data_IF_060670658105
#
_entry.id   IF_060670658105
#
_cell.length_a   1.000
_cell.length_b   1.000
_cell.length_c   1.000
_cell.angle_alpha   90.00
_cell.angle_beta   90.00
_cell.angle_gamma   90.00
#
_symmetry.space_group_name_H-M   'P 1'
#
loop_
_entity.id
_entity.type
_entity.pdbx_description
1 polymer ?
#
# COMPACT_ATOMS: atom_id res chain seq x y z
N UNK A 1 83.39 -9.02 12.51
CA UNK A 1 82.99 -10.73 12.02
C UNK A 1 81.68 -10.89 13.00
N UNK A 2 80.55 -10.70 12.36
CA UNK A 2 79.31 -11.67 12.86
C UNK A 2 77.77 -11.23 11.63
N UNK A 3 77.98 -12.19 11.44
CA UNK A 3 77.02 -12.81 9.87
C UNK A 3 75.25 -12.08 10.80
N UNK A 4 74.51 -11.04 10.15
CA UNK A 4 73.47 -11.30 10.46
C UNK A 4 72.83 -11.94 9.62
N UNK A 5 72.21 -13.06 9.78
CA UNK A 5 71.34 -13.86 8.46
C UNK A 5 70.03 -13.30 8.28
N UNK A 6 69.52 -12.25 7.66
CA UNK A 6 67.95 -12.38 7.36
C UNK A 6 67.34 -13.16 6.77
N UNK A 7 66.62 -13.72 7.64
CA UNK A 7 65.69 -15.27 7.26
C UNK A 7 64.50 -14.04 6.72
N UNK A 8 64.23 -14.35 5.29
CA UNK A 8 62.87 -13.98 4.62
C UNK A 8 62.13 -15.00 4.75
N UNK A 9 61.21 -14.67 5.26
CA UNK A 9 60.16 -15.25 5.75
C UNK A 9 58.73 -14.95 4.08
N UNK A 10 58.92 -15.84 3.75
CA UNK A 10 58.40 -16.16 2.32
C UNK A 10 56.38 -16.47 2.98
N UNK A 11 56.18 -15.06 2.94
CA UNK A 11 54.35 -15.65 3.19
C UNK A 11 53.97 -15.97 1.76
N UNK A 12 53.63 -17.05 1.97
CA UNK A 12 52.91 -18.34 0.94
C UNK A 12 51.65 -17.49 0.69
N UNK A 13 50.94 -16.31 0.52
CA UNK A 13 49.56 -15.95 0.42
C UNK A 13 48.71 -17.22 -0.93
N UNK A 14 48.41 -17.89 -0.12
CA UNK A 14 47.69 -18.58 -0.80
C UNK A 14 46.46 -17.81 -1.84
N UNK A 15 47.07 -17.68 -3.09
CA UNK A 15 46.05 -17.36 -3.90
C UNK A 15 45.00 -17.91 -3.93
N UNK A 16 43.36 -17.88 -3.72
CA UNK A 16 42.42 -18.39 -3.53
C UNK A 16 42.07 -18.57 -5.28
N UNK A 17 42.24 -20.03 -5.35
CA UNK A 17 41.98 -20.40 -6.79
C UNK A 17 40.76 -19.81 -7.57
N UNK A 18 39.92 -19.17 -7.03
CA UNK A 18 38.83 -18.74 -7.18
C UNK A 18 39.34 -17.03 -7.38
N UNK A 19 39.16 -16.19 -8.39
CA UNK A 19 39.38 -14.98 -8.09
C UNK A 19 38.77 -14.16 -7.86
N UNK A 20 38.36 -12.94 -7.12
CA UNK A 20 37.41 -11.59 -7.30
C UNK A 20 36.17 -11.89 -7.78
N UNK A 21 36.49 -11.74 -9.22
CA UNK A 21 35.24 -11.95 -10.37
C UNK A 21 34.49 -13.29 -9.82
N UNK A 22 34.62 -14.99 -9.76
CA UNK A 22 33.89 -15.61 -9.36
C UNK A 22 33.12 -15.23 -8.26
N UNK A 23 33.16 -14.58 -7.19
CA UNK A 23 32.43 -14.51 -6.19
C UNK A 23 31.44 -13.62 -6.24
N UNK A 24 32.13 -12.53 -7.30
CA UNK A 24 31.10 -11.98 -7.51
C UNK A 24 29.64 -12.18 -8.57
N UNK A 25 30.28 -13.66 -9.47
CA UNK A 25 29.18 -13.89 -10.28
C UNK A 25 28.38 -14.78 -9.46
N UNK A 26 28.49 -15.44 -8.19
CA UNK A 26 28.04 -16.64 -7.20
C UNK A 26 27.16 -15.74 -6.87
N UNK A 27 27.47 -14.46 -5.84
CA UNK A 27 26.43 -13.86 -5.41
C UNK A 27 25.26 -13.13 -6.18
N UNK A 28 25.94 -12.36 -7.32
CA UNK A 28 24.77 -11.94 -8.45
C UNK A 28 23.39 -13.25 -8.75
N UNK A 29 24.07 -14.67 -9.16
CA UNK A 29 23.38 -15.46 -9.39
C UNK A 29 22.36 -15.81 -7.75
N UNK A 30 23.29 -16.13 -7.03
CA UNK A 30 22.20 -16.03 -5.94
C UNK A 30 21.19 -14.72 -5.78
N UNK A 31 21.51 -13.66 -5.81
CA UNK A 31 20.69 -12.72 -5.91
C UNK A 31 19.92 -12.92 -6.80
N UNK A 32 20.03 -13.05 -8.17
CA UNK A 32 18.96 -13.26 -8.81
C UNK A 32 17.74 -14.61 -8.55
N UNK A 33 18.56 -15.65 -8.22
CA UNK A 33 18.00 -16.70 -7.77
C UNK A 33 17.05 -16.51 -6.55
N UNK A 34 17.66 -15.56 -5.84
CA UNK A 34 16.28 -15.17 -4.47
C UNK A 34 15.13 -14.27 -4.82
N UNK A 35 16.07 -13.31 -6.11
CA UNK A 35 14.97 -12.79 -6.66
C UNK A 35 13.54 -13.54 -7.37
N UNK A 36 14.03 -14.64 -7.75
CA UNK A 36 13.46 -15.50 -8.51
C UNK A 36 12.34 -16.22 -7.68
N UNK A 37 13.22 -16.97 -6.85
CA UNK A 37 12.20 -17.58 -5.84
C UNK A 37 10.85 -16.47 -4.83
N UNK A 38 11.13 -15.55 -4.60
CA UNK A 38 10.13 -14.08 -4.10
C UNK A 38 9.09 -14.19 -5.39
N UNK A 39 9.55 -13.91 -6.36
CA UNK A 39 8.50 -13.91 -7.66
C UNK A 39 7.83 -15.19 -7.76
N UNK A 40 8.12 -15.93 -7.73
CA UNK A 40 7.04 -17.45 -7.33
C UNK A 40 6.44 -17.50 -6.06
N UNK A 41 7.10 -17.44 -5.11
CA UNK A 41 6.30 -17.39 -3.95
C UNK A 41 5.12 -16.67 -3.92
N UNK A 42 5.66 -15.00 -4.54
CA UNK A 42 4.16 -14.19 -4.36
C UNK A 42 3.12 -14.34 -5.55
N UNK A 43 3.78 -15.02 -6.63
CA UNK A 43 3.25 -14.79 -8.04
C UNK A 43 2.21 -15.95 -7.70
N UNK A 44 2.31 -17.51 -7.47
CA UNK A 44 1.58 -18.56 -7.59
C UNK A 44 -0.02 -18.27 -6.88
N UNK A 45 0.05 -17.81 -5.52
CA UNK A 45 -1.45 -17.46 -5.21
C UNK A 45 -1.83 -16.37 -6.08
N UNK A 46 -1.10 -15.05 -6.72
CA UNK A 46 -2.04 -14.82 -7.79
C UNK A 46 -2.28 -15.19 -9.18
N UNK A 47 -1.47 -15.69 -9.52
CA UNK A 47 -1.75 -16.83 -10.62
C UNK A 47 -2.42 -18.03 -10.46
N UNK A 48 -3.10 -18.11 -9.07
CA UNK A 48 -4.19 -19.26 -8.68
C UNK A 48 -4.83 -18.54 -8.69
N UNK A 49 -5.81 -17.29 -8.54
CA UNK A 49 -6.88 -16.57 -8.65
C UNK A 49 -6.91 -16.56 -10.13
N UNK A 50 -6.22 -15.65 -10.77
CA UNK A 50 -6.45 -15.78 -12.30
C UNK A 50 -7.03 -16.80 -12.70
N UNK A 51 -6.10 -17.93 -12.58
CA UNK A 51 -6.76 -19.19 -13.18
C UNK A 51 -7.80 -19.45 -13.01
N UNK A 52 -8.09 -19.60 -11.25
CA UNK A 52 -9.26 -20.80 -10.83
C UNK A 52 -10.87 -19.25 -10.78
N UNK A 53 -10.36 -17.94 -11.81
CA UNK A 53 -11.51 -17.23 -12.25
C UNK A 53 -12.37 -17.34 -13.08
N UNK A 54 -11.20 -18.51 -14.30
CA UNK A 54 -11.56 -19.36 -15.42
C UNK A 54 -12.21 -20.61 -15.56
N UNK A 55 -11.74 -20.98 -14.35
CA UNK A 55 -11.84 -22.42 -13.76
C UNK A 55 -13.60 -22.98 -13.32
N UNK A 56 -14.12 -23.92 -13.50
CA UNK A 56 -14.93 -24.46 -12.50
C UNK A 56 -14.54 -25.23 -11.39
N UNK A 57 -15.79 -25.44 -10.33
CA UNK A 57 -15.72 -25.79 -9.07
C UNK A 57 -14.76 -27.29 -9.38
N UNK A 58 -15.47 -28.05 -9.94
CA UNK A 58 -14.71 -29.38 -10.54
C UNK A 58 -13.32 -29.43 -10.63
N UNK A 59 -12.63 -28.87 -11.69
CA UNK A 59 -11.36 -27.97 -11.70
C UNK A 59 -10.51 -27.81 -10.82
N UNK A 60 -11.16 -26.47 -9.91
CA UNK A 60 -10.93 -26.24 -8.57
C UNK A 60 -10.16 -27.20 -7.91
N UNK A 61 -11.08 -27.98 -7.46
CA UNK A 61 -10.87 -28.89 -6.45
C UNK A 61 -10.88 -30.50 -6.97
N UNK A 62 -10.48 -30.61 -8.24
CA UNK A 62 -9.66 -31.42 -8.44
C UNK A 62 -8.40 -32.06 -7.71
N UNK A 63 -8.25 -33.75 -7.86
CA UNK A 63 -7.56 -34.10 -6.85
C UNK A 63 -5.90 -33.95 -7.59
N UNK A 64 -5.78 -33.48 -8.93
CA UNK A 64 -4.65 -33.34 -10.12
C UNK A 64 -4.63 -31.75 -10.03
N UNK A 65 -4.15 -30.92 -9.37
CA UNK A 65 -4.36 -29.54 -9.35
C UNK A 65 -3.53 -29.18 -10.92
N UNK A 66 -3.83 -28.35 -11.53
CA UNK A 66 -4.17 -27.65 -12.98
C UNK A 66 -3.65 -26.50 -12.86
N UNK A 67 -2.18 -26.03 -13.15
CA UNK A 67 -2.40 -24.35 -13.10
C UNK A 67 -3.42 -23.55 -14.05
N UNK A 68 -3.46 -24.07 -15.25
CA UNK A 68 -4.15 -23.66 -16.04
C UNK A 68 -5.46 -23.62 -16.58
N UNK A 69 -6.51 -23.40 -16.55
CA UNK A 69 -8.15 -24.22 -17.12
C UNK A 69 -7.98 -24.94 -18.08
N UNK A 70 -8.63 -26.14 -18.16
CA UNK A 70 -8.43 -26.96 -19.18
C UNK A 70 -9.47 -26.75 -20.36
N UNK A 71 -10.76 -25.75 -19.97
CA UNK A 71 -11.63 -24.79 -20.81
C UNK A 71 -11.65 -24.09 -19.91
N UNK A 72 -11.43 -22.61 -20.91
CA UNK A 72 -11.86 -21.25 -19.93
C UNK A 72 -13.33 -21.14 -19.99
N UNK A 73 -13.36 -20.62 -18.95
CA UNK A 73 -14.83 -20.03 -18.52
C UNK A 73 -14.59 -19.10 -18.31
N UNK A 74 -15.58 -17.95 -18.79
CA UNK A 74 -15.43 -16.66 -18.76
C UNK A 74 -16.87 -16.28 -18.27
N UNK A 75 -18.00 -17.45 -18.14
CA UNK A 75 -19.69 -16.95 -17.30
C UNK A 75 -19.08 -16.71 -15.96
N UNK A 76 -17.98 -16.96 -14.98
CA UNK A 76 -17.58 -16.51 -13.77
C UNK A 76 -17.27 -15.22 -13.42
N UNK A 77 -17.44 -14.43 -14.75
CA UNK A 77 -17.27 -12.96 -14.44
C UNK A 77 -18.49 -12.50 -14.49
N UNK A 78 -19.66 -12.78 -15.71
CA UNK A 78 -20.89 -12.42 -15.69
C UNK A 78 -21.95 -13.12 -14.19
N UNK A 79 -21.96 -13.79 -13.89
CA UNK A 79 -22.31 -14.48 -12.82
C UNK A 79 -21.89 -13.81 -11.50
N UNK A 80 -20.20 -13.37 -11.40
CA UNK A 80 -20.21 -12.80 -10.37
C UNK A 80 -20.84 -11.12 -10.27
N UNK A 81 -20.43 -10.74 -11.63
CA UNK A 81 -21.67 -9.26 -12.12
C UNK A 81 -22.79 -8.73 -11.67
N UNK A 82 -23.39 -10.15 -11.92
CA UNK A 82 -24.97 -10.14 -11.91
C UNK A 82 -25.33 -11.06 -10.39
N UNK A 83 -24.74 -11.59 -9.88
CA UNK A 83 -24.80 -11.56 -8.37
C UNK A 83 -24.87 -10.40 -6.90
N UNK A 84 -24.85 -9.63 -7.77
CA UNK A 84 -24.97 -7.90 -6.52
C UNK A 84 -24.62 -7.07 -7.59
N UNK A 85 -25.04 -5.78 -6.98
CA UNK A 85 -25.13 -4.28 -7.73
C UNK A 85 -23.85 -4.40 -7.73
N UNK A 86 -22.20 -4.42 -8.02
CA UNK A 86 -20.94 -4.05 -8.57
C UNK A 86 -20.77 -2.56 -8.75
N UNK A 87 -21.64 -2.25 -9.45
CA UNK A 87 -21.90 -0.56 -10.48
C UNK A 87 -21.70 0.16 -9.17
N UNK A 88 -22.44 -0.20 -8.38
CA UNK A 88 -22.71 0.84 -7.00
C UNK A 88 -21.96 0.38 -5.69
N UNK A 89 -21.27 -0.58 -6.12
CA UNK A 89 -19.84 -1.10 -5.28
C UNK A 89 -19.01 -0.48 -5.53
N UNK A 90 -18.43 -0.61 -7.01
CA UNK A 90 -17.46 0.32 -7.94
C UNK A 90 -17.70 1.99 -7.52
N UNK A 91 -18.89 2.30 -7.88
CA UNK A 91 -19.09 3.90 -7.50
C UNK A 91 -18.52 4.39 -6.08
N UNK A 92 -19.14 3.20 -4.98
CA UNK A 92 -18.83 3.62 -3.24
C UNK A 92 -17.78 3.87 -3.07
N UNK A 93 -16.70 2.83 -3.75
CA UNK A 93 -15.42 2.38 -3.25
C UNK A 93 -14.45 3.50 -4.16
N UNK A 94 -14.89 3.88 -5.56
CA UNK A 94 -14.46 5.25 -5.75
C UNK A 94 -14.47 6.56 -5.22
N UNK A 95 -15.80 6.73 -4.39
CA UNK A 95 -15.70 7.75 -3.86
C UNK A 95 -15.31 7.76 -2.66
N UNK A 96 -14.97 6.67 -1.65
CA UNK A 96 -14.66 6.65 -0.25
C UNK A 96 -13.09 6.56 -0.35
N UNK A 97 -12.42 6.39 -1.46
CA UNK A 97 -11.45 6.21 -1.98
C UNK A 97 -10.52 7.38 -2.02
N UNK A 98 -11.15 8.17 -2.75
CA UNK A 98 -11.04 9.48 -3.21
C UNK A 98 -10.83 10.68 -2.38
N UNK A 99 -12.18 10.20 -1.64
CA UNK A 99 -12.32 11.55 -0.75
C UNK A 99 -11.24 11.04 1.31
N UNK A 100 -11.14 9.47 0.96
CA UNK A 100 -10.64 8.98 2.22
C UNK A 100 -9.20 9.07 1.94
N UNK A 101 -8.57 9.31 0.63
CA UNK A 101 -7.39 9.01 1.00
C UNK A 101 -7.04 11.07 0.56
N UNK A 102 -7.61 11.10 -0.10
CA UNK A 102 -7.64 12.74 -0.59
C UNK A 102 -7.04 13.80 0.63
N UNK A 103 -8.57 13.42 1.61
CA UNK A 103 -8.51 13.94 2.65
C UNK A 103 -7.31 13.66 3.87
N UNK A 104 -6.81 12.24 3.86
CA UNK A 104 -5.70 12.09 4.75
C UNK A 104 -4.30 12.36 4.18
N UNK A 105 -4.37 12.37 2.93
CA UNK A 105 -2.81 13.45 2.07
C UNK A 105 -2.89 14.80 2.23
N UNK A 106 -4.06 15.39 2.44
CA UNK A 106 -4.06 16.50 2.83
C UNK A 106 -3.39 16.80 4.29
N UNK A 107 -4.20 16.33 4.86
CA UNK A 107 -4.10 16.14 6.58
C UNK A 107 -2.33 15.84 6.79
N UNK A 108 -2.05 14.46 5.75
CA UNK A 108 -0.27 14.53 6.39
C UNK A 108 0.51 15.03 5.84
N UNK A 109 0.30 15.88 4.81
CA UNK A 109 1.55 16.88 4.03
C UNK A 109 1.02 18.11 4.57
N UNK A 110 0.21 18.99 5.08
CA UNK A 110 -0.44 19.96 6.21
C UNK A 110 0.18 19.49 7.65
N UNK A 111 0.39 18.33 8.17
CA UNK A 111 0.47 17.80 9.38
C UNK A 111 2.22 17.77 9.28
N UNK A 112 2.91 17.40 8.17
CA UNK A 112 4.34 17.21 7.98
C UNK A 112 4.98 18.74 8.12
N UNK A 113 4.35 19.11 7.06
CA UNK A 113 4.89 20.57 6.75
C UNK A 113 4.95 21.34 7.96
N UNK A 114 3.80 21.24 9.04
CA UNK A 114 3.86 22.39 10.27
C UNK A 114 5.03 21.97 11.28
N UNK A 115 5.08 20.28 11.35
CA UNK A 115 6.11 19.67 12.19
C UNK A 115 7.57 19.79 11.93
N UNK A 116 7.91 20.60 10.63
CA UNK A 116 9.20 20.65 9.97
C UNK A 116 9.41 21.95 9.84
N UNK A 117 8.58 22.94 9.10
CA UNK A 117 8.60 24.27 9.24
C UNK A 117 8.39 25.24 9.76
N UNK A 118 7.20 24.77 10.54
CA UNK A 118 6.44 26.10 11.39
C UNK A 118 7.49 25.84 13.23
N UNK A 119 7.77 26.88 13.41
CA UNK A 119 8.23 27.56 14.63
C UNK A 119 7.33 27.58 15.49
N UNK A 120 6.40 26.16 16.78
CA UNK A 120 5.78 26.39 17.30
C UNK A 120 6.47 25.74 19.09
N UNK A 121 5.50 25.76 20.33
CA UNK A 121 6.49 25.49 21.15
C UNK A 121 5.71 24.11 21.19
N UNK A 122 6.56 23.37 21.99
CA UNK A 122 6.55 21.80 21.98
C UNK A 122 6.32 20.85 20.72
N UNK A 123 6.37 20.92 19.82
CA UNK A 123 6.45 20.62 18.24
C UNK A 123 6.60 18.90 18.57
N UNK A 124 8.02 18.84 19.33
CA UNK A 124 8.68 17.64 19.19
C UNK A 124 7.75 16.74 20.30
N UNK A 125 7.04 17.48 21.39
CA UNK A 125 5.86 16.30 22.02
C UNK A 125 4.37 16.30 20.81
N UNK A 126 4.40 17.14 20.27
CA UNK A 126 3.06 16.51 19.12
C UNK A 126 3.44 15.52 18.38
N UNK A 127 4.57 15.37 17.83
CA UNK A 127 5.35 14.25 17.14
C UNK A 127 5.29 13.41 17.66
N UNK A 128 5.68 13.65 18.88
CA UNK A 128 6.05 11.75 19.54
C UNK A 128 4.51 11.38 20.23
N UNK A 129 3.36 12.36 20.16
CA UNK A 129 2.20 11.38 20.70
C UNK A 129 1.14 10.98 18.85
N UNK A 130 1.88 11.99 17.96
CA UNK A 130 1.63 10.94 16.83
C UNK A 130 2.39 9.31 16.54
N UNK A 131 3.37 9.71 17.32
CA UNK A 131 3.78 7.93 17.10
C UNK A 131 3.14 7.61 17.83
N UNK A 132 2.66 7.76 19.25
CA UNK A 132 1.85 6.94 20.51
C UNK A 132 0.86 6.91 19.67
N UNK A 133 0.19 7.54 19.22
CA UNK A 133 -1.15 7.09 18.14
C UNK A 133 -0.89 5.89 17.29
N UNK A 134 0.52 5.50 16.41
CA UNK A 134 0.60 5.13 15.34
C UNK A 134 0.94 3.48 16.17
N UNK A 135 1.15 3.39 17.46
CA UNK A 135 1.27 2.08 18.27
C UNK A 135 -0.33 1.82 18.30
N UNK A 136 -1.40 2.31 18.72
CA UNK A 136 -2.80 1.70 18.92
C UNK A 136 -3.52 1.24 17.72
N UNK A 137 -3.49 -0.53 17.78
CA UNK A 137 -4.00 -1.04 17.06
C UNK A 137 -5.36 -0.67 16.32
N UNK A 138 -6.22 -0.22 15.23
CA UNK A 138 -6.86 -0.15 14.42
C UNK A 138 -8.51 -0.62 15.15
N UNK A 139 -7.87 -1.96 15.99
CA UNK A 139 -9.22 -2.83 15.78
C UNK A 139 -9.61 -2.12 17.32
N UNK A 140 -8.75 -1.79 18.27
CA UNK A 140 -8.97 -1.54 19.40
C UNK A 140 -10.00 0.11 19.04
N UNK A 141 -9.76 1.10 18.12
CA UNK A 141 -10.65 2.31 18.05
C UNK A 141 -12.31 1.71 17.17
N UNK A 142 -12.07 0.78 16.44
CA UNK A 142 -13.30 0.33 15.95
C UNK A 142 -14.53 0.78 16.30
N UNK A 143 -14.84 -0.52 17.88
CA UNK A 143 -16.19 0.12 18.86
C UNK A 143 -16.43 1.82 18.97
N UNK A 144 -15.73 2.57 19.47
CA UNK A 144 -15.22 3.81 19.79
C UNK A 144 -15.86 4.73 18.16
N UNK A 145 -15.41 4.34 17.50
CA UNK A 145 -15.55 5.11 16.27
C UNK A 145 -17.27 4.70 15.49
N UNK A 146 -17.84 3.70 15.93
CA UNK A 146 -19.02 3.48 15.33
C UNK A 146 -20.33 3.68 16.28
N UNK A 147 -19.46 3.95 17.25
CA UNK A 147 -20.91 4.43 18.54
C UNK A 147 -20.54 6.11 18.33
N UNK A 148 -19.45 6.66 17.79
CA UNK A 148 -19.45 8.14 17.42
C UNK A 148 -20.00 8.43 16.34
N UNK A 149 -19.68 7.70 15.27
CA UNK A 149 -20.32 7.85 13.89
C UNK A 149 -21.96 7.57 13.81
N UNK A 150 -22.24 6.90 14.77
CA UNK A 150 -23.92 6.54 15.16
C UNK A 150 -24.22 7.54 16.22
N UNK A 151 -23.80 8.33 16.84
CA UNK A 151 -24.46 9.44 17.51
C UNK A 151 -24.53 10.76 16.88
N UNK A 152 -23.65 10.61 15.86
CA UNK A 152 -23.50 11.39 14.46
C UNK A 152 -24.62 11.20 13.32
N UNK A 153 -25.43 10.25 13.80
CA UNK A 153 -26.55 9.35 13.05
C UNK A 153 -25.72 9.76 11.14
N UNK A 154 -24.72 9.39 10.88
CA UNK A 154 -23.86 8.96 9.75
C UNK A 154 -23.79 7.61 9.77
N UNK A 155 -24.22 6.91 10.52
CA UNK A 155 -24.25 5.27 9.75
C UNK A 155 -25.14 5.15 8.63
N UNK A 156 -23.99 3.80 7.93
CA UNK A 156 -24.91 4.12 6.38
C UNK A 156 -24.94 4.97 5.31
N UNK A 157 -23.72 6.46 5.47
CA UNK A 157 -23.73 7.44 4.96
C UNK A 157 -21.91 7.25 4.19
N UNK A 158 -21.62 8.25 3.27
CA UNK A 158 -20.05 8.73 2.98
C UNK A 158 -19.34 8.64 3.79
N UNK A 159 -19.82 9.77 4.70
CA UNK A 159 -18.83 10.65 5.70
C UNK A 159 -19.13 9.63 6.79
N UNK A 160 -19.91 8.72 6.79
CA UNK A 160 -19.65 7.71 8.04
C UNK A 160 -18.78 6.76 7.79
N UNK A 161 -18.59 6.41 6.46
CA UNK A 161 -17.06 5.44 5.77
C UNK A 161 -16.02 6.13 6.04
N UNK A 162 -15.72 7.67 5.12
CA UNK A 162 -14.62 8.50 5.50
C UNK A 162 -13.70 8.91 6.61
N UNK A 163 -15.24 9.19 7.53
CA UNK A 163 -14.71 10.38 8.72
C UNK A 163 -13.15 9.57 9.43
N UNK A 164 -13.93 8.71 10.10
CA UNK A 164 -12.64 7.78 10.54
C UNK A 164 -11.36 7.50 10.32
N UNK A 165 -11.08 7.22 9.00
CA UNK A 165 -9.84 7.08 8.74
C UNK A 165 -9.10 8.41 7.90
N UNK A 166 -9.85 9.44 7.93
CA UNK A 166 -9.25 11.10 7.49
C UNK A 166 -7.74 11.10 7.91
N UNK A 167 -7.50 11.25 9.52
CA UNK A 167 -6.25 11.18 9.33
C UNK A 167 -5.15 10.17 10.27
N UNK A 168 -4.72 9.32 9.57
CA UNK A 168 -3.58 8.78 10.04
C UNK A 168 -2.07 9.21 9.89
N UNK A 169 -1.57 8.78 11.26
CA UNK A 169 -0.38 9.42 12.21
C UNK A 169 0.85 8.80 10.43
N UNK A 170 0.60 7.48 9.77
CA UNK A 170 1.62 7.30 9.22
C UNK A 170 2.59 7.93 8.20
N UNK A 171 0.82 8.36 7.30
CA UNK A 171 1.17 9.82 6.24
C UNK A 171 2.20 10.38 6.94
N UNK A 172 1.92 11.36 8.10
CA UNK A 172 2.22 12.78 8.43
C UNK A 172 3.81 12.12 8.64
N UNK A 173 4.04 10.68 9.20
CA UNK A 173 5.37 10.32 9.76
C UNK A 173 6.57 10.64 8.34
N UNK A 174 5.88 9.48 7.48
CA UNK A 174 6.99 9.50 6.24
C UNK A 174 7.21 10.97 5.40
N UNK A 175 5.68 11.72 5.30
CA UNK A 175 6.35 12.88 4.71
C UNK A 175 7.10 13.95 5.45
N UNK A 176 7.02 14.07 7.25
CA UNK A 176 8.08 14.71 7.91
C UNK A 176 9.81 14.13 7.67
N UNK A 177 9.84 12.80 7.55
CA UNK A 177 10.66 12.35 7.41
C UNK A 177 11.65 13.09 6.47
N UNK A 178 11.10 12.86 5.09
CA UNK A 178 11.63 13.44 3.67
C UNK A 178 11.61 14.68 3.99
N UNK A 179 10.74 15.67 3.92
CA UNK A 179 10.73 16.51 3.94
C UNK A 179 11.80 17.79 5.42
N UNK A 180 12.35 17.01 6.29
CA UNK A 180 13.41 17.28 6.64
C UNK A 180 14.64 17.12 6.27
N UNK A 181 14.91 16.08 4.61
CA UNK A 181 16.03 16.22 3.91
C UNK A 181 15.74 17.69 3.22
N UNK A 182 14.59 18.29 2.82
CA UNK A 182 14.76 19.06 2.11
C UNK A 182 15.81 20.24 2.90
N UNK A 183 16.97 20.89 1.72
CA UNK A 183 17.45 22.33 2.48
C UNK A 183 17.00 23.28 2.84
N UNK A 184 17.10 23.68 3.91
CA UNK A 184 16.64 24.90 4.30
C UNK A 184 16.36 26.47 3.16
N UNK A 185 18.28 26.09 2.41
CA UNK A 185 18.46 27.74 1.74
C UNK A 185 16.92 27.41 0.78
N UNK A 186 16.37 26.87 0.67
CA UNK A 186 15.40 26.63 -0.63
C UNK A 186 13.52 27.34 0.11
N UNK A 187 13.85 27.17 1.37
CA UNK A 187 12.89 27.97 2.28
C UNK A 187 13.11 28.99 2.71
N UNK A 188 14.32 29.37 3.02
CA UNK A 188 14.39 30.70 3.55
C UNK A 188 14.48 31.57 1.90
N UNK A 189 15.10 31.04 0.61
CA UNK A 189 15.13 32.13 -0.70
C UNK A 189 13.63 32.22 -0.34
N UNK A 190 12.22 31.37 -0.47
CA UNK A 190 11.15 31.32 -0.62
C UNK A 190 10.40 32.65 0.13
N UNK A 191 11.12 32.91 1.49
CA UNK A 191 10.54 33.88 2.25
C UNK A 191 11.44 35.08 2.19
N UNK A 192 12.55 34.98 1.61
CA UNK A 192 12.93 35.97 0.91
C UNK A 192 12.42 37.00 0.05
N UNK A 193 11.38 35.92 -0.80
CA UNK A 193 11.11 36.56 -2.20
C UNK A 193 9.39 36.79 -1.33
N UNK A 194 8.93 37.10 -0.40
CA UNK A 194 7.99 37.37 0.44
C UNK A 194 6.78 36.31 0.22
N UNK A 195 7.17 34.89 0.28
CA UNK A 195 5.95 33.53 -0.02
C UNK A 195 5.90 33.44 1.81
N UNK A 196 4.34 33.56 2.02
CA UNK A 196 4.12 32.72 3.24
C UNK A 196 4.01 31.28 3.09
N UNK A 197 3.50 30.77 4.43
CA UNK A 197 3.99 29.37 4.59
C UNK A 197 2.65 28.33 3.72
N UNK A 198 1.43 28.85 3.11
CA UNK A 198 0.69 28.05 2.06
C UNK A 198 1.60 28.25 0.63
N UNK A 199 2.08 29.60 0.17
CA UNK A 199 2.64 30.03 -0.85
C UNK A 199 3.93 28.91 -1.47
N UNK A 200 5.05 28.82 0.28
CA UNK A 200 6.14 28.05 0.13
C UNK A 200 5.88 26.53 0.04
N UNK A 201 4.39 25.98 0.63
CA UNK A 201 4.24 24.76 0.67
C UNK A 201 3.92 24.19 -1.18
N UNK A 202 3.18 24.97 -1.29
CA UNK A 202 2.50 24.63 -2.71
C UNK A 202 3.82 24.84 -3.86
N UNK A 203 4.73 25.95 -3.54
CA UNK A 203 5.41 26.22 -5.01
C UNK A 203 7.11 25.68 -4.68
N UNK A 204 7.23 25.14 -3.24
CA UNK A 204 8.49 24.53 -3.04
C UNK A 204 8.82 24.01 -2.69
N UNK A 205 7.76 22.96 -1.66
CA UNK A 205 8.40 21.77 -0.74
C UNK A 205 7.83 20.47 -1.52
N UNK A 206 6.13 20.93 -1.87
CA UNK A 206 5.65 19.91 -3.02
C UNK A 206 6.06 19.32 -4.10
N UNK A 207 6.64 20.73 -4.96
CA UNK A 207 7.74 19.97 -5.70
C UNK A 207 8.34 19.26 -5.90
N UNK A 208 9.45 19.86 -4.86
CA UNK A 208 10.54 18.96 -4.48
C UNK A 208 10.03 17.69 -4.09
N UNK A 209 9.42 17.68 -2.52
CA UNK A 209 8.84 16.34 -1.82
C UNK A 209 7.55 15.69 -3.41
N UNK A 210 7.16 15.63 -4.25
CA UNK A 210 6.85 15.68 -5.47
C UNK A 210 6.61 13.76 -5.02
N UNK A 211 8.11 12.89 -5.48
CA UNK A 211 7.66 11.69 -5.25
C UNK A 211 7.70 10.91 -3.62
N UNK A 212 8.02 11.44 -3.06
CA UNK A 212 7.43 11.10 -1.34
C UNK A 212 5.87 11.05 -1.59
N UNK A 213 5.39 12.41 -1.88
CA UNK A 213 4.28 12.38 -1.79
C UNK A 213 3.31 11.36 -2.45
N UNK A 214 3.91 10.98 -3.75
CA UNK A 214 3.18 10.10 -4.55
C UNK A 214 3.33 8.50 -4.09
N UNK A 215 4.40 8.38 -2.93
CA UNK A 215 4.47 7.20 -2.35
C UNK A 215 3.63 7.28 -1.48
N UNK A 216 3.47 8.50 -0.53
CA UNK A 216 2.43 7.75 0.62
C UNK A 216 1.29 8.24 -0.20
N UNK A 217 0.72 9.16 -1.14
CA UNK A 217 -0.38 8.94 -2.00
C UNK A 217 -0.63 7.06 -2.29
N UNK A 218 -0.41 6.90 -3.06
CA UNK A 218 -0.39 5.47 -3.64
C UNK A 218 -0.70 4.64 -2.04
N UNK A 219 0.19 4.20 -1.38
CA UNK A 219 -0.01 3.74 -0.11
C UNK A 219 -1.64 3.71 -0.03
N UNK A 220 -2.07 5.10 0.60
CA UNK A 220 -3.16 5.81 1.50
C UNK A 220 -4.34 5.26 0.61
N UNK A 221 -4.10 5.27 -0.73
CA UNK A 221 -5.64 5.27 -1.71
C UNK A 221 -5.43 3.20 -2.11
N UNK A 222 -4.81 2.48 -1.97
CA UNK A 222 -3.95 1.16 -1.64
C UNK A 222 -4.41 0.93 -0.73
N UNK A 223 -4.47 1.06 0.91
CA UNK A 223 -5.09 1.22 2.06
C UNK A 223 -6.47 1.41 1.84
N UNK A 224 -7.44 2.74 1.37
CA UNK A 224 -8.61 3.23 1.32
C UNK A 224 -9.40 2.07 0.42
N UNK A 225 -9.06 1.40 -0.20
CA UNK A 225 -9.08 0.50 -1.73
C UNK A 225 -9.75 -0.48 -1.15
N UNK A 226 -8.93 -0.95 -0.98
CA UNK A 226 -8.66 -2.78 0.17
C UNK A 226 -9.51 -2.56 1.22
N UNK A 227 -10.01 -1.31 2.37
CA UNK A 227 -10.31 -1.57 3.33
C UNK A 227 -11.49 -2.25 3.37
N UNK A 228 -12.34 -3.26 4.20
CA UNK A 228 -13.05 -4.32 4.34
C UNK A 228 -13.85 -3.77 5.92
N UNK A 229 -13.12 -4.18 6.87
CA UNK A 229 -14.21 -4.09 8.03
C UNK A 229 -14.83 -3.14 8.70
N UNK A 230 -14.38 -1.45 8.14
CA UNK A 230 -14.77 -0.65 8.68
C UNK A 230 -16.20 -0.62 7.91
N UNK A 231 -15.89 -0.66 6.55
CA UNK A 231 -16.79 -0.49 5.66
C UNK A 231 -18.40 -1.34 6.20
N UNK A 232 -17.68 -2.61 6.32
CA UNK A 232 -18.47 -3.60 6.51
C UNK A 232 -19.38 -3.81 7.75
N UNK A 233 -19.04 -2.73 8.74
CA UNK A 233 -19.76 -2.31 10.22
C UNK A 233 -20.40 -1.33 9.92
N UNK A 234 -20.44 0.00 9.09
CA UNK A 234 -20.64 0.78 9.11
C UNK A 234 -21.69 0.94 8.09
N UNK A 235 -21.86 -0.13 6.73
CA UNK A 235 -22.78 0.01 5.88
C UNK A 235 -23.60 -1.29 6.12
N UNK A 236 -25.23 -0.36 6.36
CA UNK A 236 -26.22 -1.36 6.42
C UNK A 236 -27.05 -2.03 5.24
N UNK A 237 -26.94 -0.91 4.13
CA UNK A 237 -27.88 -1.27 3.35
C UNK A 237 -27.13 -2.02 1.89
N UNK A 238 -27.27 -2.45 1.09
CA UNK A 238 -26.78 -2.94 0.02
C UNK A 238 -25.85 -1.75 -0.90
N UNK A 239 -26.86 -0.99 -1.02
CA UNK A 239 -26.52 0.42 -1.84
C UNK A 239 -25.18 1.06 -1.52
N UNK A 240 -24.63 0.83 -0.09
CA UNK A 240 -23.65 1.60 0.27
C UNK A 240 -22.57 0.91 0.46
N UNK A 241 -22.51 -0.72 0.26
CA UNK A 241 -21.55 -1.37 0.37
C UNK A 241 -20.41 -0.55 -0.39
N UNK A 242 -19.24 -0.98 0.00
CA UNK A 242 -17.65 -1.14 -0.81
C UNK A 242 -17.63 -2.20 -1.29
N UNK A 243 -16.68 -2.11 -2.20
CA UNK A 243 -16.17 -3.42 -3.62
C UNK A 243 -15.69 -4.38 -2.47
N UNK A 244 -14.97 -4.33 -1.63
CA UNK A 244 -14.22 -5.61 -0.74
C UNK A 244 -15.49 -6.19 -0.16
N UNK A 245 -16.45 -5.10 0.35
CA UNK A 245 -17.82 -5.40 1.19
C UNK A 245 -18.62 -6.85 0.32
N UNK A 246 -18.56 -6.10 -1.03
CA UNK A 246 -19.62 -6.57 -1.68
C UNK A 246 -19.30 -8.12 -2.23
N UNK A 247 -18.05 -8.56 -2.68
CA UNK A 247 -17.47 -9.80 -2.17
C UNK A 247 -18.32 -11.16 -1.43
N UNK A 248 -18.20 -10.61 -0.37
CA UNK A 248 -18.99 -11.29 0.56
C UNK A 248 -20.50 -12.07 -0.05
N UNK A 249 -21.02 -11.23 -0.88
CA UNK A 249 -22.16 -11.74 -1.17
C UNK A 249 -22.15 -12.51 -2.43
N UNK A 250 -20.73 -13.61 -2.90
CA UNK A 250 -20.80 -14.28 -3.77
C UNK A 250 -20.24 -15.62 -3.17
N UNK A 251 -20.18 -15.57 -1.43
CA UNK A 251 -20.39 -16.51 -0.78
C UNK A 251 -21.72 -17.15 -0.43
N UNK A 252 -21.63 -18.60 -1.28
CA UNK A 252 -23.15 -18.85 -0.20
C UNK A 252 -23.13 -19.34 0.94
N UNK A 253 -24.00 -19.10 1.83
CA UNK A 253 -24.06 -19.65 2.78
C UNK A 253 -24.40 -20.98 3.92
N UNK A 254 -24.68 -21.73 2.21
CA UNK A 254 -25.28 -23.23 2.64
C UNK A 254 -24.12 -24.19 2.21
N UNK A 255 -22.65 -23.46 1.75
CA UNK A 255 -21.78 -24.20 1.61
C UNK A 255 -21.62 -24.84 -0.33
N UNK A 256 -22.50 -24.13 -0.82
CA UNK A 256 -22.56 -24.43 -2.31
C UNK A 256 -21.78 -23.43 -3.23
N UNK A 257 -20.93 -22.84 -2.66
CA UNK A 257 -19.86 -21.60 -3.42
C UNK A 257 -19.20 -21.96 -4.77
N UNK A 258 -19.36 -21.30 -6.03
CA UNK A 258 -18.96 -21.45 -7.04
C UNK A 258 -17.72 -20.66 -6.79
N UNK A 259 -16.92 -21.14 -6.65
CA UNK A 259 -15.43 -20.42 -6.38
C UNK A 259 -14.68 -19.89 -7.44
N UNK A 260 -14.71 -20.34 -8.49
CA UNK A 260 -14.60 -19.55 -9.55
C UNK A 260 -14.80 -18.25 -9.82
N UNK A 261 -16.48 -17.94 -9.60
CA UNK A 261 -17.40 -16.87 -9.40
C UNK A 261 -16.62 -15.50 -8.45
N UNK A 262 -16.53 -16.48 -7.22
CA UNK A 262 -15.77 -15.64 -6.06
C UNK A 262 -14.76 -15.23 -6.72
N UNK A 263 -13.73 -15.88 -6.90
CA UNK A 263 -12.02 -15.38 -7.94
C UNK A 263 -12.26 -14.53 -8.70
N UNK A 264 -13.12 -14.64 -9.96
CA UNK A 264 -13.73 -13.71 -10.66
C UNK A 264 -14.27 -12.04 -10.33
N UNK A 265 -14.93 -12.50 -9.11
CA UNK A 265 -14.90 -10.91 -7.96
C UNK A 265 -14.33 -10.50 -7.32
N UNK A 266 -13.01 -11.20 -6.61
CA UNK A 266 -11.73 -11.13 -7.02
C UNK A 266 -11.07 -10.27 -7.37
N UNK A 267 -11.35 -10.47 -8.81
CA UNK A 267 -10.42 -9.45 -9.61
C UNK A 267 -10.93 -8.25 -9.88
N UNK A 268 -12.26 -8.67 -9.30
CA UNK A 268 -12.74 -6.77 -9.49
C UNK A 268 -12.28 -6.25 -8.49
N UNK A 269 -12.04 -6.41 -7.25
CA UNK A 269 -10.85 -5.45 -6.57
C UNK A 269 -9.82 -5.27 -6.97
N UNK A 270 -8.80 -6.50 -7.55
CA UNK A 270 -7.46 -6.58 -7.52
C UNK A 270 -7.32 -5.41 -8.67
N UNK A 271 -7.70 -5.47 -9.46
CA UNK A 271 -6.77 -5.13 -10.91
C UNK A 271 -6.94 -3.72 -10.92
N UNK A 272 -7.78 -3.08 -10.45
CA UNK A 272 -8.20 -1.32 -10.17
C UNK A 272 -6.94 -0.94 -9.79
N UNK A 273 -6.56 -1.68 -8.76
CA UNK A 273 -5.24 -1.34 -7.61
C UNK A 273 -3.72 -1.96 -8.31
N UNK A 274 -4.05 -2.75 -8.70
CA UNK A 274 -2.85 -3.39 -9.89
C UNK A 274 -2.79 -2.12 -10.91
N UNK A 275 -3.48 -1.75 -11.52
CA UNK A 275 -3.37 -0.50 -12.67
C UNK A 275 -2.99 0.71 -11.95
N UNK A 276 -3.66 1.39 -10.73
CA UNK A 276 -2.92 2.19 -10.14
C UNK A 276 -1.82 2.39 -9.93
N UNK A 277 -0.98 0.97 -9.27
CA UNK A 277 0.47 0.68 -8.65
C UNK A 277 1.13 0.72 -10.36
N UNK A 278 1.09 -0.26 -10.95
CA UNK A 278 1.41 -0.20 -12.14
C UNK A 278 1.71 1.45 -12.73
N UNK A 279 0.76 1.78 -12.76
CA UNK A 279 1.07 3.70 -13.03
C UNK A 279 2.23 4.10 -12.59
N UNK A 280 1.63 4.47 -10.77
CA UNK A 280 2.56 5.18 -9.91
C UNK A 280 3.56 4.51 -9.84
N UNK A 281 4.14 3.27 -10.03
CA UNK A 281 5.71 2.46 -9.20
C UNK A 281 6.78 3.48 -9.77
N UNK A 282 6.40 4.25 -11.39
CA UNK A 282 7.77 5.21 -12.00
C UNK A 282 8.22 6.28 -10.53
N UNK A 283 6.60 6.81 -10.17
CA UNK A 283 6.94 8.19 -9.45
C UNK A 283 7.42 7.41 -7.97
N UNK A 284 7.82 6.26 -7.47
CA UNK A 284 8.19 5.94 -6.44
C UNK A 284 9.64 5.96 -6.80
N UNK A 285 9.54 4.92 -8.05
CA UNK A 285 11.46 4.59 -8.33
C UNK A 285 12.38 5.83 -8.33
N UNK A 286 11.76 6.89 -9.35
CA UNK A 286 12.25 8.10 -9.49
C UNK A 286 12.53 9.07 -8.55
N UNK A 287 12.45 8.13 -7.05
CA UNK A 287 12.45 9.09 -6.20
C UNK A 287 12.82 8.41 -4.72
N UNK A 288 13.81 7.51 -5.23
CA UNK A 288 14.62 6.86 -4.66
C UNK A 288 15.81 7.06 -4.98
#
# INVERSE_FOLDING_TARGET
MRDVSLSTRRHTTQESLLGPHFWRYIQRALGYLGMFAVVLIVGIPVAWVLSGALKTNREIFSTTPQLLPANPNFDNFVKAWQAAPFDRFYVNSFITTLFGAGAEIIMAVTTAYALVFVRFPKRDWVFFLLLVALMVPREVVLVPNYLTIAGWKMVNTYPGIVLPGVSTAFGAFLLRQYFRTIPLDLIDAARVDGAGHLRTLWHVVLPVAAPAVATTALLSITAKWGEYIWPLLITTTEDMRTLPVGISRLLDQEGNTEWGVVMAGTLFVTVPVMLIFLYAQRFVVDGI
#
